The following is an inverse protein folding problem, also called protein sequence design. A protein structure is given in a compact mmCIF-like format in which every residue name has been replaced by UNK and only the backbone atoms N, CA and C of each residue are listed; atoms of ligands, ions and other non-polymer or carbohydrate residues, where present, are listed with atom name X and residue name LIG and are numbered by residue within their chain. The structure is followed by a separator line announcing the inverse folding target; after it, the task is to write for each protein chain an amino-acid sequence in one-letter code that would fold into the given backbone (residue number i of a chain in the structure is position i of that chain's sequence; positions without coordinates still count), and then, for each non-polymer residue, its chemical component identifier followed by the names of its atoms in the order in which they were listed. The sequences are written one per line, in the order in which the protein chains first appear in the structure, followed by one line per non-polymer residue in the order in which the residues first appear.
data_IF_806594090039
#
_entry.id   IF_806594090039
#
_cell.length_a   1.000
_cell.length_b   1.000
_cell.length_c   1.000
_cell.angle_alpha   90.00
_cell.angle_beta   90.00
_cell.angle_gamma   90.00
#
_symmetry.space_group_name_H-M   'P 1'
#
loop_
_entity.id
_entity.type
_entity.pdbx_description
1 polymer ?
#
# COMPACT_ATOMS: atom_id res chain seq x y z
N UNK A 1 -12.18 0.07 -0.13
CA UNK A 1 -12.84 0.93 0.90
C UNK A 1 -13.37 -0.22 1.42
N UNK A 2 -14.61 -1.27 1.60
CA UNK A 2 -15.25 -2.08 1.90
C UNK A 2 -14.33 -2.80 3.14
N UNK A 3 -12.98 -3.48 2.97
CA UNK A 3 -12.06 -4.16 3.82
C UNK A 3 -12.04 -3.27 4.69
N UNK A 4 -11.50 -1.94 4.13
CA UNK A 4 -11.19 -0.64 5.55
C UNK A 4 -12.35 -0.62 6.30
N UNK A 5 -13.63 -1.02 6.19
CA UNK A 5 -14.89 -0.18 6.88
C UNK A 5 -14.85 -1.56 7.68
N UNK A 6 -14.99 -2.70 7.29
CA UNK A 6 -14.82 -3.74 8.34
C UNK A 6 -13.48 -4.16 9.06
N UNK A 7 -11.67 -3.37 8.94
CA UNK A 7 -11.26 -3.21 10.16
C UNK A 7 -12.22 -2.14 10.91
N UNK A 8 -12.57 -1.27 10.33
CA UNK A 8 -13.22 -0.06 11.55
C UNK A 8 -13.87 -0.38 12.25
N UNK A 9 -14.89 -1.24 11.89
CA UNK A 9 -15.92 -1.42 12.97
C UNK A 9 -15.95 -2.99 13.52
N UNK A 10 -14.99 -3.98 13.16
CA UNK A 10 -15.12 -5.29 13.70
C UNK A 10 -13.53 -5.85 14.05
N UNK A 11 -12.09 -4.99 13.50
CA UNK A 11 -10.97 -4.75 14.14
C UNK A 11 -10.67 -6.36 12.88
N UNK A 12 -11.16 -6.26 11.99
CA UNK A 12 -10.69 -7.07 10.51
C UNK A 12 -9.33 -6.94 10.50
N UNK A 13 -8.72 -8.05 10.51
CA UNK A 13 -7.51 -8.30 10.01
C UNK A 13 -6.69 -6.87 11.64
N UNK A 14 -6.78 -7.06 12.06
CA UNK A 14 -6.09 -6.26 13.43
C UNK A 14 -5.32 -7.10 14.81
N UNK A 15 -4.11 -6.35 14.62
CA UNK A 15 -3.10 -7.40 15.40
C UNK A 15 -3.52 -7.33 16.98
N UNK A 16 -5.05 -6.52 17.44
CA UNK A 16 -5.35 -6.86 18.68
C UNK A 16 -6.87 -7.11 18.80
N UNK A 17 -7.45 -7.22 17.43
CA UNK A 17 -9.00 -7.97 16.78
C UNK A 17 -9.76 -6.60 17.03
N UNK A 18 -9.19 -5.42 17.77
CA UNK A 18 -10.17 -4.33 17.92
C UNK A 18 -9.50 -3.17 16.68
N UNK A 19 -10.32 -1.89 16.11
CA UNK A 19 -9.67 -1.25 15.30
C UNK A 19 -9.14 -0.07 16.36
N UNK A 20 -7.76 0.47 16.45
CA UNK A 20 -7.12 1.65 16.69
C UNK A 20 -6.57 2.46 15.54
N UNK A 21 -5.50 3.10 15.99
CA UNK A 21 -4.67 4.30 15.70
C UNK A 21 -5.15 4.37 14.27
N UNK A 22 -6.23 4.65 14.02
CA UNK A 22 -6.98 5.36 12.60
C UNK A 22 -6.53 6.90 13.10
N UNK A 23 -6.25 7.45 11.83
CA UNK A 23 -6.15 9.49 11.64
C UNK A 23 -8.12 9.87 11.65
N UNK A 24 -8.37 11.07 11.91
CA UNK A 24 -9.46 11.49 11.84
C UNK A 24 -9.61 12.10 10.32
N UNK A 25 -9.35 11.98 8.95
CA UNK A 25 -9.05 11.71 7.56
C UNK A 25 -10.01 10.43 7.29
N UNK A 26 -9.09 9.46 7.58
CA UNK A 26 -9.54 8.01 7.67
C UNK A 26 -10.87 8.06 7.81
N UNK A 27 -11.11 7.88 9.67
CA UNK A 27 -12.22 7.46 9.90
C UNK A 27 -13.80 9.02 9.01
N UNK A 28 -12.91 9.93 8.66
CA UNK A 28 -14.28 10.70 8.12
C UNK A 28 -14.45 9.90 6.67
N UNK A 29 -13.56 9.69 5.83
CA UNK A 29 -13.33 8.95 4.45
C UNK A 29 -14.34 7.45 4.51
N UNK A 30 -14.63 7.08 5.72
CA UNK A 30 -14.93 5.58 6.01
C UNK A 30 -16.68 6.26 6.33
N UNK A 31 -16.83 7.19 7.17
CA UNK A 31 -17.96 7.43 7.47
C UNK A 31 -19.23 7.96 6.25
N UNK A 32 -18.34 8.60 5.22
CA UNK A 32 -18.59 9.26 4.01
C UNK A 32 -18.87 7.93 2.89
N UNK A 33 -17.81 6.75 2.91
CA UNK A 33 -18.06 5.60 2.19
C UNK A 33 -19.98 4.74 2.78
N UNK A 34 -19.64 4.70 3.84
CA UNK A 34 -20.84 4.29 4.51
C UNK A 34 -22.17 5.16 4.12
N UNK A 35 -22.15 6.09 4.27
CA UNK A 35 -23.10 7.10 3.66
C UNK A 35 -23.65 6.52 2.23
N UNK A 36 -22.40 6.58 1.40
CA UNK A 36 -22.81 6.51 0.23
C UNK A 36 -23.29 4.36 -0.36
N UNK A 37 -22.75 3.61 0.36
CA UNK A 37 -23.54 2.44 0.61
C UNK A 37 -24.60 2.08 0.88
N UNK A 38 -25.12 2.80 1.78
CA UNK A 38 -26.61 3.43 2.19
C UNK A 38 -27.72 3.60 0.88
N UNK A 39 -26.79 4.97 0.11
CA UNK A 39 -27.55 5.47 -0.91
C UNK A 39 -27.49 3.97 -2.02
N UNK A 40 -26.64 3.54 -2.25
CA UNK A 40 -26.87 2.09 -3.36
C UNK A 40 -28.06 1.33 -2.85
N UNK A 41 -28.01 0.65 -1.60
CA UNK A 41 -28.60 -0.09 -0.50
C UNK A 41 -30.19 0.44 -0.70
N UNK A 42 -30.40 1.64 -0.73
CA UNK A 42 -31.92 2.50 -1.02
C UNK A 42 -32.51 2.44 -2.32
N UNK A 43 -31.21 2.54 -3.77
CA UNK A 43 -31.65 2.60 -4.78
C UNK A 43 -31.68 1.46 -5.27
N UNK A 44 -31.39 0.64 -5.11
CA UNK A 44 -31.21 -0.49 -5.34
C UNK A 44 -32.33 -2.03 -4.36
N UNK A 45 -33.05 -1.34 -3.43
CA UNK A 45 -33.53 -1.89 -2.65
C UNK A 45 -33.23 -3.25 -2.12
N UNK A 46 -31.87 -3.08 -1.69
CA UNK A 46 -31.17 -4.14 -1.05
C UNK A 46 -31.16 -4.03 0.86
N UNK A 47 -31.23 -5.32 1.36
CA UNK A 47 -31.55 -5.21 2.80
C UNK A 47 -30.03 -5.96 3.42
N UNK A 48 -29.03 -6.08 2.89
CA UNK A 48 -28.05 -6.44 3.49
C UNK A 48 -26.92 -5.50 2.93
N UNK A 49 -25.93 -5.14 3.46
CA UNK A 49 -24.62 -4.66 3.14
C UNK A 49 -23.76 -5.67 2.10
N UNK A 50 -23.62 -6.51 2.42
CA UNK A 50 -23.29 -8.09 1.48
C UNK A 50 -23.93 -7.66 0.20
N UNK A 51 -25.41 -7.41 0.21
CA UNK A 51 -25.58 -7.33 -1.22
C UNK A 51 -24.64 -6.27 -2.11
N UNK A 52 -24.58 -5.30 -1.41
CA UNK A 52 -23.68 -4.27 -2.19
C UNK A 52 -22.66 -4.88 -2.67
N UNK A 53 -22.04 -5.93 -2.17
CA UNK A 53 -21.16 -6.37 -3.00
C UNK A 53 -21.01 -7.13 -4.49
N UNK A 54 -22.26 -7.49 -4.10
CA UNK A 54 -22.69 -8.33 -5.75
C UNK A 54 -23.08 -7.54 -6.64
N UNK A 55 -23.46 -6.14 -6.46
CA UNK A 55 -23.81 -5.26 -7.54
C UNK A 55 -22.84 -4.84 -8.79
N UNK A 56 -23.17 -5.35 -9.48
CA UNK A 56 -22.06 -5.02 -10.75
C UNK A 56 -21.52 -3.57 -11.25
N UNK A 57 -20.48 -3.26 -11.43
CA UNK A 57 -19.79 -2.02 -11.71
C UNK A 57 -20.44 -1.00 -12.28
N UNK A 58 -20.94 -1.76 -13.47
CA UNK A 58 -22.00 -1.15 -14.27
C UNK A 58 -23.36 -0.34 -13.89
N UNK A 59 -23.54 -1.55 -12.87
CA UNK A 59 -24.82 -0.93 -11.93
C UNK A 59 -24.88 -0.11 -11.10
N UNK A 60 -23.71 -0.02 -10.18
CA UNK A 60 -23.24 0.87 -9.46
C UNK A 60 -23.27 2.29 -10.09
N UNK A 61 -22.38 2.33 -11.14
CA UNK A 61 -22.44 3.82 -12.12
C UNK A 61 -23.65 4.37 -12.67
N UNK A 62 -24.64 3.74 -12.62
CA UNK A 62 -26.08 4.07 -12.92
C UNK A 62 -26.51 5.16 -11.66
N UNK A 63 -26.01 5.02 -10.68
CA UNK A 63 -26.37 5.43 -9.36
C UNK A 63 -25.34 6.80 -9.22
N UNK A 64 -25.83 7.69 -9.99
CA UNK A 64 -25.33 9.50 -10.18
C UNK A 64 -24.66 9.56 -8.51
N UNK A 65 -22.93 9.76 -9.25
CA UNK A 65 -21.77 10.53 -8.00
C UNK A 65 -21.57 9.44 -7.30
N UNK A 66 -21.81 7.88 -7.49
CA UNK A 66 -21.68 7.21 -6.63
C UNK A 66 -20.05 6.58 -7.02
N UNK A 67 -18.95 7.43 -5.80
CA UNK A 67 -17.52 6.78 -6.56
C UNK A 67 -17.10 6.18 -5.00
N UNK A 68 -15.95 5.23 -4.57
CA UNK A 68 -15.52 4.92 -3.15
C UNK A 68 -13.94 6.01 -3.32
N UNK A 69 -14.12 6.94 -4.03
CA UNK A 69 -12.76 8.16 -3.14
C UNK A 69 -13.12 9.29 -2.46
N UNK A 70 -13.73 8.57 -1.16
CA UNK A 70 -13.88 9.39 0.51
C UNK A 70 -13.20 10.57 0.83
N UNK A 71 -11.78 10.35 0.19
CA UNK A 71 -10.86 11.33 0.91
C UNK A 71 -11.21 13.02 0.40
N UNK A 72 -11.31 14.24 1.59
CA UNK A 72 -11.46 14.77 1.29
C UNK A 72 -10.40 16.08 0.78
N UNK A 73 -10.53 16.91 -0.01
CA UNK A 73 -8.94 17.62 -1.26
C UNK A 73 -8.34 18.45 -0.13
N UNK A 74 -8.85 18.26 0.96
CA UNK A 74 -7.89 19.16 1.80
C UNK A 74 -6.98 18.35 3.09
N UNK A 75 -7.74 16.72 2.76
CA UNK A 75 -6.49 16.10 3.78
C UNK A 75 -4.95 15.78 2.95
N UNK A 76 -4.54 16.35 3.61
CA UNK A 76 -2.72 15.86 3.69
C UNK A 76 -1.66 14.95 4.30
N UNK A 77 -2.83 14.19 5.08
CA UNK A 77 -2.02 13.24 5.98
C UNK A 77 -0.87 12.38 5.65
N UNK A 78 -0.27 11.54 5.85
CA UNK A 78 0.36 10.09 5.82
C UNK A 78 0.05 9.16 5.63
N UNK A 79 -1.58 8.62 5.82
CA UNK A 79 -1.96 7.90 5.85
C UNK A 79 -2.21 6.52 4.66
N UNK A 80 -2.22 7.64 3.66
CA UNK A 80 -1.64 6.72 2.09
C UNK A 80 -0.36 6.51 1.69
N UNK A 81 0.25 7.27 2.57
CA UNK A 81 1.48 6.50 2.31
C UNK A 81 1.92 5.04 3.28
N UNK A 82 2.02 5.48 4.25
CA UNK A 82 1.77 4.05 4.80
C UNK A 82 1.28 2.89 4.75
N UNK A 83 0.27 2.69 3.62
CA UNK A 83 -0.34 1.59 3.23
C UNK A 83 -0.12 1.24 1.79
N UNK A 84 1.44 1.99 1.32
CA UNK A 84 1.47 1.86 -0.41
C UNK A 84 1.92 0.73 -1.20
N UNK A 85 3.07 0.39 -0.25
CA UNK A 85 3.79 -1.15 -0.91
C UNK A 85 3.03 -2.26 -1.23
N UNK A 86 1.83 -2.52 -1.29
CA UNK A 86 1.10 -3.49 -2.14
C UNK A 86 0.77 -3.22 -3.70
N UNK A 87 0.97 -1.78 -3.85
CA UNK A 87 0.41 -1.82 -5.54
C UNK A 87 1.79 -1.78 -6.31
N UNK A 88 3.08 -0.91 -5.98
CA UNK A 88 4.32 -1.09 -6.89
C UNK A 88 4.37 -2.57 -6.58
N UNK A 89 4.43 -3.45 -6.06
CA UNK A 89 4.77 -4.68 -5.80
C UNK A 89 4.08 -5.92 -6.70
N UNK A 90 2.79 -5.60 -7.12
CA UNK A 90 1.70 -6.00 -7.88
C UNK A 90 2.22 -5.60 -9.47
N UNK A 91 2.66 -4.11 -9.51
CA UNK A 91 2.28 -3.66 -10.83
C UNK A 91 4.03 -3.18 -11.50
N UNK A 92 5.04 -3.51 -10.67
CA UNK A 92 6.73 -3.28 -10.54
C UNK A 92 6.64 -3.24 -12.55
N UNK A 93 6.67 -4.20 -12.89
CA UNK A 93 6.51 -4.46 -14.25
C UNK A 93 6.01 -3.34 -15.62
N UNK A 94 4.84 -2.30 -14.77
CA UNK A 94 4.12 -1.88 -15.35
C UNK A 94 4.47 -0.44 -14.99
N UNK A 95 5.79 0.03 -14.63
CA UNK A 95 5.69 1.33 -13.78
C UNK A 95 4.95 2.72 -13.91
N UNK A 96 4.63 2.91 -15.07
CA UNK A 96 3.23 4.10 -15.35
C UNK A 96 2.01 3.45 -14.84
N UNK A 97 2.03 2.46 -15.14
CA UNK A 97 -0.13 1.77 -14.23
C UNK A 97 0.48 2.08 -12.77
N UNK A 98 1.77 1.38 -12.22
CA UNK A 98 1.68 1.46 -10.99
C UNK A 98 1.90 2.56 -10.08
N UNK A 99 2.48 3.66 -10.45
CA UNK A 99 2.43 4.96 -10.21
C UNK A 99 1.61 5.48 -10.25
N UNK A 100 0.33 5.34 -11.24
CA UNK A 100 -1.32 6.04 -11.63
C UNK A 100 -1.85 5.33 -10.72
N UNK A 101 -1.38 3.96 -10.28
CA UNK A 101 -2.52 3.50 -9.07
C UNK A 101 -1.76 3.66 -7.81
N UNK A 102 -0.91 3.79 -7.31
CA UNK A 102 -0.08 4.70 -6.32
C UNK A 102 -1.02 6.16 -5.55
N UNK A 103 -1.06 6.43 -6.77
CA UNK A 103 -1.82 7.87 -6.44
C UNK A 103 -3.30 7.69 -6.82
N UNK A 104 -3.78 6.81 -6.98
CA UNK A 104 -5.46 6.40 -7.17
C UNK A 104 -5.56 5.64 -5.70
N UNK A 105 -4.88 5.36 -5.19
CA UNK A 105 -4.89 4.95 -3.64
C UNK A 105 -5.28 5.93 -3.12
N UNK A 106 -4.81 7.00 -2.78
CA UNK A 106 -4.76 8.13 -1.46
C UNK A 106 -5.81 8.89 -1.57
N UNK A 107 -6.95 9.24 -2.76
CA UNK A 107 -8.52 9.59 -2.77
C UNK A 107 -9.53 8.86 -1.79
N UNK A 108 -9.22 7.61 -1.65
CA UNK A 108 -9.82 6.48 -1.20
C UNK A 108 -9.64 7.25 0.39
N UNK A 109 -8.76 7.72 1.07
CA UNK A 109 -9.05 8.58 2.05
C UNK A 109 -8.33 9.84 2.05
N UNK A 110 -7.49 10.21 1.78
CA UNK A 110 -6.93 11.30 1.76
C UNK A 110 -6.75 12.07 0.29
N UNK A 111 -7.57 13.07 0.46
CA UNK A 111 -8.09 13.23 -1.53
C UNK A 111 -7.28 14.53 -2.02
N UNK A 112 -5.83 15.52 -0.89
CA UNK A 112 -4.70 16.24 -1.27
C UNK A 112 -4.09 15.51 -2.63
N UNK A 113 -4.27 16.88 -3.18
CA UNK A 113 -2.70 16.62 -4.39
C UNK A 113 -1.41 15.90 -4.07
N UNK A 114 -1.12 16.30 -2.77
CA UNK A 114 -0.38 16.92 -2.26
C UNK A 114 0.17 15.03 -1.39
N UNK A 115 -1.02 14.31 -1.13
CA UNK A 115 -0.83 13.17 -0.36
C UNK A 115 -0.89 12.08 -1.89
N UNK A 116 -1.86 12.88 -2.71
CA UNK A 116 -1.70 12.01 -4.19
C UNK A 116 -0.28 12.08 -4.75
N UNK A 117 0.32 12.98 -5.17
CA UNK A 117 1.77 13.06 -5.61
C UNK A 117 3.20 12.71 -4.85
N UNK A 118 2.58 12.60 -3.95
CA UNK A 118 3.85 11.95 -2.62
C UNK A 118 3.53 10.11 -3.05
N UNK A 119 2.50 9.97 -2.73
CA UNK A 119 2.08 8.29 -3.03
C UNK A 119 2.98 7.68 -4.87
N UNK A 120 3.01 8.74 -5.74
CA UNK A 120 2.94 8.55 -6.82
C UNK A 120 4.66 8.60 -7.11
N UNK A 121 5.25 9.32 -6.25
CA UNK A 121 6.92 9.63 -6.50
C UNK A 121 7.60 8.48 -5.36
N UNK A 122 6.96 8.11 -4.18
CA UNK A 122 7.06 7.06 -3.41
C UNK A 122 7.12 6.01 -4.51
N UNK A 123 6.02 6.01 -4.63
CA UNK A 123 5.82 4.08 -5.06
C UNK A 123 6.77 4.13 -6.46
N UNK A 124 6.72 5.48 -7.05
CA UNK A 124 8.06 5.40 -7.95
C UNK A 124 9.78 4.79 -7.70
N UNK A 125 10.08 5.18 -6.54
CA UNK A 125 11.06 4.64 -5.68
C UNK A 125 10.74 3.06 -5.64
N UNK A 126 9.95 2.80 -4.88
CA UNK A 126 9.62 1.08 -5.12
C UNK A 126 9.48 -0.12 -6.22
N UNK A 127 9.42 1.08 -7.60
CA UNK A 127 9.13 0.26 -8.26
C UNK A 127 10.48 0.24 -8.75
N UNK A 128 11.50 1.24 -8.74
CA UNK A 128 12.76 1.41 -8.95
C UNK A 128 13.88 0.18 -8.42
N UNK A 129 13.49 0.27 -6.72
CA UNK A 129 14.50 -0.94 -6.05
C UNK A 129 13.97 -1.97 -7.01
N UNK A 130 12.48 -2.89 -7.45
CA UNK A 130 11.90 -3.93 -7.63
C UNK A 130 12.68 -4.34 -9.12
N UNK A 131 13.07 -2.98 -9.53
CA UNK A 131 13.75 -3.14 -11.04
C UNK A 131 15.29 -3.27 -11.23
N UNK A 132 16.04 -3.32 -9.66
CA UNK A 132 17.04 -3.56 -9.83
C UNK A 132 18.02 -2.67 -10.10
N UNK A 133 17.10 -0.40 -9.64
CA UNK A 133 18.05 0.51 -9.19
C UNK A 133 18.92 0.00 -7.92
N UNK A 134 20.17 0.85 -8.08
CA UNK A 134 20.82 1.00 -7.20
C UNK A 134 20.34 2.23 -6.34
N UNK A 135 20.84 2.64 -5.02
CA UNK A 135 20.96 3.67 -3.87
C UNK A 135 20.53 4.38 -4.55
N UNK A 136 21.79 4.85 -5.15
CA UNK A 136 22.49 6.22 -5.98
C UNK A 136 21.70 6.48 -6.96
N UNK A 137 20.89 5.82 -7.65
CA UNK A 137 20.26 5.68 -8.42
C UNK A 137 18.72 6.31 -8.21
N UNK A 138 18.40 5.77 -7.03
CA UNK A 138 16.79 6.25 -6.73
C UNK A 138 17.02 7.35 -5.25
N UNK A 139 18.03 7.58 -4.98
CA UNK A 139 18.65 8.86 -4.37
C UNK A 139 19.30 10.25 -5.09
N UNK A 140 19.16 9.93 -6.67
CA UNK A 140 19.96 11.20 -7.57
C UNK A 140 18.89 11.82 -7.71
N UNK A 141 19.20 13.38 -7.39
CA UNK A 141 18.33 14.72 -8.10
C UNK A 141 17.56 14.89 -8.98
N UNK A 142 17.64 14.10 -9.57
CA UNK A 142 17.33 13.95 -11.15
C UNK A 142 16.77 12.63 -11.44
N UNK A 143 15.95 12.24 -10.27
CA UNK A 143 15.67 10.73 -10.39
C UNK A 143 13.92 10.95 -11.01
N UNK A 144 13.31 11.62 -10.65
CA UNK A 144 12.12 11.91 -11.52
C UNK A 144 12.24 12.41 -12.80
N UNK A 145 13.31 12.91 -13.26
CA UNK A 145 13.48 13.37 -15.15
C UNK A 145 13.53 12.48 -15.67
N UNK A 146 14.88 11.45 -14.92
CA UNK A 146 15.40 9.85 -15.63
C UNK A 146 14.13 9.08 -15.79
N UNK A 147 13.39 9.57 -15.21
CA UNK A 147 11.87 7.94 -15.11
C UNK A 147 10.30 9.17 -15.32
N UNK A 148 10.80 10.33 -15.87
CA UNK A 148 9.21 11.07 -16.68
C UNK A 148 8.30 10.66 -17.25
N UNK A 149 8.60 9.71 -17.91
CA UNK A 149 7.69 8.74 -18.73
C UNK A 149 6.95 7.65 -18.00
N UNK A 150 7.35 7.68 -16.77
CA UNK A 150 6.84 6.60 -15.59
C UNK A 150 5.30 7.66 -15.04
N UNK A 151 5.48 8.88 -14.79
CA UNK A 151 4.21 9.65 -14.20
C UNK A 151 3.02 10.32 -15.22
N UNK A 152 3.60 10.07 -16.50
CA UNK A 152 2.56 10.24 -17.61
C UNK A 152 2.42 11.94 -18.04
N UNK A 153 1.36 12.33 -18.13
CA UNK A 153 1.12 13.77 -18.33
C UNK A 153 1.14 14.38 -17.69
N UNK A 154 0.58 14.02 -16.17
CA UNK A 154 0.66 14.77 -15.36
C UNK A 154 1.37 15.29 -14.57
N UNK A 155 2.20 16.28 -14.46
CA UNK A 155 3.87 16.31 -13.27
C UNK A 155 3.29 16.15 -12.04
N UNK A 156 4.14 15.84 -11.11
CA UNK A 156 3.97 16.02 -9.81
C UNK A 156 3.96 17.44 -9.31
N UNK A 157 3.44 17.87 -7.78
CA UNK A 157 3.21 19.47 -7.92
C UNK A 157 4.82 19.74 -7.11
N UNK A 158 5.07 21.13 -6.84
CA UNK A 158 5.99 21.86 -6.90
C UNK A 158 6.92 21.18 -5.26
N UNK A 159 5.98 21.03 -4.62
CA UNK A 159 6.22 20.24 -2.92
C UNK A 159 7.10 19.06 -3.15
N UNK A 160 6.36 18.36 -3.88
CA UNK A 160 7.19 16.78 -3.88
C UNK A 160 8.03 16.97 -4.51
N UNK A 161 8.43 17.52 -6.00
CA UNK A 161 9.52 17.84 -6.78
C UNK A 161 10.27 18.50 -5.53
N UNK A 162 10.29 19.15 -4.92
CA UNK A 162 11.33 19.91 -3.81
C UNK A 162 12.15 18.97 -3.11
N UNK A 163 11.30 17.43 -2.70
CA UNK A 163 11.78 16.20 -2.14
C UNK A 163 12.22 15.70 -2.95
N UNK A 164 11.93 15.12 -3.86
CA UNK A 164 12.35 14.46 -5.28
C UNK A 164 14.15 15.16 -5.47
N UNK A 165 13.74 16.41 -5.92
CA UNK A 165 15.38 17.08 -5.99
C UNK A 165 16.30 17.20 -4.21
N UNK A 166 15.94 16.41 -3.45
CA UNK A 166 17.11 16.04 -2.50
C UNK A 166 16.71 16.82 -1.28
N UNK A 167 15.53 17.68 -0.89
CA UNK A 167 15.23 18.30 0.31
C UNK A 167 15.81 17.60 1.46
N UNK A 168 15.74 16.57 1.48
CA UNK A 168 15.83 15.42 2.68
C UNK A 168 17.28 14.99 2.83
N UNK A 169 18.54 15.92 2.47
CA UNK A 169 19.88 15.27 2.36
C UNK A 169 20.41 16.38 3.09
N UNK A 170 19.90 16.40 4.52
CA UNK A 170 20.56 17.16 5.63
C UNK A 170 21.51 16.22 6.59
N UNK A 171 23.02 16.56 6.85
CA UNK A 171 23.46 15.91 7.47
C UNK A 171 23.13 15.73 9.25
N UNK A 172 22.34 16.62 9.40
CA UNK A 172 21.91 17.18 11.21
C UNK A 172 20.70 16.20 11.39
N UNK A 173 19.86 15.76 10.16
CA UNK A 173 18.33 15.11 10.67
C UNK A 173 17.64 16.15 11.16
N UNK A 174 17.01 15.69 12.55
CA UNK A 174 16.17 16.36 13.38
C UNK A 174 16.52 17.86 13.89
N UNK A 175 18.27 18.17 13.67
CA UNK A 175 18.41 19.48 14.66
C UNK A 175 18.34 20.39 13.04
N UNK A 176 18.45 19.64 11.72
CA UNK A 176 18.46 20.62 10.42
C UNK A 176 16.88 20.56 9.96
N UNK A 177 16.07 20.33 10.87
CA UNK A 177 14.34 20.14 10.63
C UNK A 177 13.40 19.51 9.67
N UNK A 178 14.21 18.58 9.66
CA UNK A 178 14.07 16.58 9.37
C UNK A 178 12.91 16.46 10.50
N UNK A 179 11.93 16.61 9.81
CA UNK A 179 10.10 15.61 11.01
C UNK A 179 9.59 14.77 10.53
N UNK A 180 9.21 13.63 11.31
CA UNK A 180 8.41 13.02 10.70
C UNK A 180 7.10 12.96 11.13
N UNK A 181 6.41 14.21 11.36
CA UNK A 181 5.34 14.42 11.54
C UNK A 181 3.95 13.65 10.60
N UNK A 182 2.81 13.68 11.36
CA UNK A 182 1.03 13.34 10.41
C UNK A 182 1.24 13.94 9.00
N UNK A 183 2.19 15.16 8.64
CA UNK A 183 1.90 15.59 7.50
C UNK A 183 2.99 15.32 6.48
N UNK A 184 2.07 14.65 5.46
CA UNK A 184 2.70 13.79 4.41
C UNK A 184 4.16 13.87 3.83
N UNK A 185 4.38 15.38 3.28
CA UNK A 185 5.32 16.09 2.67
C UNK A 185 6.33 15.63 3.76
N UNK A 186 6.13 15.76 4.79
CA UNK A 186 7.39 15.70 6.41
C UNK A 186 7.47 14.33 6.41
N UNK A 187 6.45 13.47 6.56
CA UNK A 187 7.16 11.85 6.31
C UNK A 187 7.83 11.48 5.56
N UNK A 188 7.58 12.04 4.35
CA UNK A 188 8.38 12.07 2.92
C UNK A 188 9.45 12.16 2.95
N UNK A 189 9.63 12.97 3.38
CA UNK A 189 11.54 13.87 3.91
C UNK A 189 11.86 13.20 4.52
N UNK A 190 11.61 12.77 5.70
CA UNK A 190 12.15 12.06 7.02
C UNK A 190 12.19 10.14 6.59
N UNK A 191 11.34 10.31 6.20
CA UNK A 191 11.27 8.66 5.58
C UNK A 191 12.76 8.40 4.26
N UNK A 192 12.49 9.34 3.48
CA UNK A 192 13.76 9.34 2.59
C UNK A 192 15.21 9.85 3.44
N UNK A 193 15.21 11.23 4.26
CA UNK A 193 16.46 10.96 4.87
C UNK A 193 17.34 9.84 5.65
N UNK A 194 16.23 9.28 6.44
CA UNK A 194 16.27 7.62 7.16
C UNK A 194 17.15 7.25 5.49
N UNK A 195 16.60 6.63 4.80
CA UNK A 195 16.96 6.05 3.82
C UNK A 195 18.61 6.35 3.20
N UNK A 196 18.32 7.75 3.16
CA UNK A 196 20.00 8.30 2.37
C UNK A 196 21.01 8.12 3.60
N UNK A 197 20.39 8.40 4.30
CA UNK A 197 21.75 8.76 5.87
C UNK A 197 21.99 7.45 6.39
N UNK A 198 21.37 6.44 6.07
CA UNK A 198 21.18 4.74 6.59
C UNK A 198 23.02 3.85 6.17
N UNK A 199 23.82 3.46 6.86
CA UNK A 199 25.11 3.07 6.55
C UNK A 199 24.44 1.72 6.48
N UNK A 200 23.96 1.66 5.40
CA UNK A 200 23.36 0.39 4.80
C UNK A 200 22.90 -0.35 5.98
N UNK A 201 22.60 -0.56 6.42
CA UNK A 201 21.86 -1.04 8.03
C UNK A 201 20.17 -1.39 8.22
N UNK A 202 19.55 -1.90 7.71
CA UNK A 202 18.31 -1.78 7.89
C UNK A 202 18.39 -1.30 9.60
N UNK A 203 18.64 -2.29 10.33
CA UNK A 203 18.68 -2.09 11.79
C UNK A 203 18.64 -0.44 12.17
N UNK A 204 19.92 0.07 12.28
CA UNK A 204 19.96 1.31 11.96
C UNK A 204 19.28 2.31 11.68
N UNK A 205 18.44 2.06 10.55
CA UNK A 205 18.10 2.93 9.89
C UNK A 205 16.98 3.41 10.78
N UNK A 206 15.93 1.69 10.96
CA UNK A 206 14.87 1.94 11.41
C UNK A 206 14.66 2.31 12.59
N UNK A 207 16.00 2.43 13.90
CA UNK A 207 16.12 2.87 15.25
C UNK A 207 16.47 4.59 14.81
N UNK A 208 17.08 5.19 13.57
CA UNK A 208 16.77 6.62 13.58
C UNK A 208 15.80 6.56 12.88
N UNK A 209 14.71 6.27 11.98
CA UNK A 209 13.35 6.81 11.90
C UNK A 209 12.75 6.92 13.17
N UNK A 210 12.48 6.19 14.10
CA UNK A 210 11.88 6.21 15.40
C UNK A 210 12.16 7.10 16.15
N UNK A 211 13.90 7.29 15.99
CA UNK A 211 14.36 8.67 17.28
C UNK A 211 14.07 9.81 16.02
N UNK A 212 13.18 9.80 15.24
CA UNK A 212 13.07 11.44 14.80
C UNK A 212 11.56 11.90 15.57
N UNK A 213 11.19 11.13 16.22
CA UNK A 213 9.91 11.41 17.29
C UNK A 213 8.90 11.69 16.49
N UNK A 214 7.73 12.32 16.83
CA UNK A 214 6.15 12.92 16.22
C UNK A 214 5.94 11.44 16.15
N UNK A 215 5.53 11.35 14.62
CA UNK A 215 4.62 10.60 13.74
C UNK A 215 5.75 9.58 14.00
N UNK A 216 6.06 8.87 15.00
CA UNK A 216 7.31 7.70 14.53
C UNK A 216 7.00 6.27 13.83
N UNK A 217 5.82 6.14 14.49
CA UNK A 217 5.19 4.63 13.75
C UNK A 217 5.02 4.51 12.21
N UNK A 218 4.37 5.88 11.81
CA UNK A 218 3.89 6.23 10.33
C UNK A 218 5.58 6.46 9.30
N UNK A 219 6.58 7.13 10.47
CA UNK A 219 7.77 7.07 9.55
C UNK A 219 8.70 5.86 9.51
N UNK A 220 8.43 5.28 10.44
CA UNK A 220 9.01 3.92 10.33
C UNK A 220 8.53 2.96 9.67
N UNK A 221 7.11 2.80 9.12
CA UNK A 221 6.22 2.50 8.49
C UNK A 221 6.54 2.52 6.63
N UNK A 222 6.57 3.84 6.57
CA UNK A 222 7.01 4.60 5.33
C UNK A 222 8.77 4.13 5.01
N UNK A 223 9.39 4.19 5.68
CA UNK A 223 10.82 3.77 5.39
C UNK A 223 11.11 2.32 5.21
N UNK A 224 10.14 1.32 6.07
CA UNK A 224 10.50 0.36 6.19
C UNK A 224 9.87 -0.66 4.49
N UNK A 225 9.04 0.04 3.99
CA UNK A 225 8.64 -0.75 2.94
C UNK A 225 9.45 0.25 1.90
N UNK A 226 10.49 1.09 1.53
CA UNK A 226 11.58 1.16 0.55
C UNK A 226 12.64 0.47 1.20
N UNK A 227 12.86 0.36 2.05
CA UNK A 227 14.11 -0.31 2.47
C UNK A 227 14.00 -1.47 2.63
N UNK A 228 12.75 -2.48 2.73
CA UNK A 228 12.66 -3.58 2.95
C UNK A 228 12.27 -4.36 0.98
N UNK A 229 11.92 -3.33 0.56
CA UNK A 229 12.42 -3.66 -1.04
C UNK A 229 13.61 -3.11 -1.45
N UNK A 230 14.66 -2.86 -0.90
CA UNK A 230 15.64 -2.29 -1.53
C UNK A 230 16.81 -3.64 -0.64
N UNK A 231 16.90 -3.65 0.11
CA UNK A 231 17.50 -4.77 1.13
C UNK A 231 16.78 -5.99 1.14
N UNK A 232 15.80 -6.39 0.79
CA UNK A 232 14.86 -7.58 0.87
C UNK A 232 14.91 -8.01 2.92
N UNK A 233 14.27 -9.06 2.73
CA UNK A 233 13.41 -9.92 3.86
C UNK A 233 14.71 -10.25 4.38
N UNK A 234 15.95 -10.86 3.98
CA UNK A 234 17.03 -11.41 5.10
C UNK A 234 18.08 -10.26 5.68
N UNK A 235 17.47 -9.08 5.07
CA UNK A 235 18.42 -7.57 6.17
C UNK A 235 17.75 -7.50 7.40
N UNK A 236 16.48 -8.01 7.47
CA UNK A 236 15.41 -7.81 8.90
C UNK A 236 16.12 -8.39 10.06
N UNK A 237 16.08 -7.92 11.02
CA UNK A 237 16.84 -8.33 12.42
C UNK A 237 15.92 -9.48 12.66
N UNK A 238 16.57 -10.78 12.65
CA UNK A 238 15.67 -12.01 13.42
C UNK A 238 15.13 -12.01 14.18
N UNK A 239 15.23 -11.42 15.26
CA UNK A 239 14.58 -11.01 16.67
C UNK A 239 13.59 -10.01 16.43
N UNK A 240 13.22 -9.29 15.30
CA UNK A 240 12.02 -8.30 15.09
C UNK A 240 11.28 -9.07 14.40
N UNK A 241 11.70 -9.88 13.55
CA UNK A 241 10.48 -10.92 12.80
C UNK A 241 10.18 -12.04 13.76
N UNK A 242 10.81 -12.27 14.47
CA UNK A 242 9.89 -13.63 15.46
C UNK A 242 8.94 -13.12 16.86
N UNK A 243 8.80 -11.42 16.57
CA UNK A 243 7.80 -11.07 17.32
C UNK A 243 6.89 -10.52 16.54
N UNK A 244 7.07 -10.18 15.06
CA UNK A 244 5.89 -9.51 14.40
C UNK A 244 4.75 -10.43 14.22
N UNK A 245 3.55 -9.35 14.68
CA UNK A 245 2.24 -10.04 14.89
C UNK A 245 1.72 -10.37 13.34
N UNK A 246 1.11 -11.69 12.85
CA UNK A 246 0.83 -12.18 11.72
C UNK A 246 1.81 -12.69 10.88
N UNK A 247 3.59 -12.32 11.06
CA UNK A 247 4.66 -12.46 10.18
C UNK A 247 4.00 -13.12 8.89
N UNK A 248 3.42 -14.80 9.11
CA UNK A 248 2.74 -16.02 8.00
C UNK A 248 2.44 -15.23 7.35
N UNK A 249 1.10 -14.54 7.43
CA UNK A 249 0.17 -14.00 6.65
C UNK A 249 0.78 -13.11 5.83
N UNK A 250 1.57 -12.06 6.06
CA UNK A 250 2.22 -11.00 5.84
C UNK A 250 3.22 -11.34 4.44
N UNK A 251 3.82 -12.36 4.73
CA UNK A 251 5.20 -13.72 3.95
C UNK A 251 3.98 -13.91 3.09
N UNK A 252 3.40 -14.33 3.19
CA UNK A 252 2.28 -15.58 2.01
C UNK A 252 1.71 -14.61 1.31
N UNK A 253 1.36 -13.23 1.96
CA UNK A 253 0.34 -11.79 1.06
C UNK A 253 1.49 -11.34 0.45
N UNK A 254 2.43 -11.01 0.62
CA UNK A 254 3.68 -10.82 -0.11
C UNK A 254 4.14 -11.28 -1.40
N UNK A 255 4.57 -12.69 -0.80
CA UNK A 255 4.74 -13.83 -2.13
C UNK A 255 3.65 -14.05 -2.94
N UNK A 256 2.43 -14.26 -2.60
CA UNK A 256 1.29 -14.06 -4.01
C UNK A 256 1.35 -12.81 -4.54
N UNK A 257 1.25 -11.99 -4.13
CA UNK A 257 1.25 -10.52 -4.74
C UNK A 257 2.25 -9.94 -5.67
N UNK A 258 3.99 -10.30 -5.40
CA UNK A 258 4.78 -10.69 -5.87
C UNK A 258 4.40 -11.54 -7.31
N UNK A 259 4.38 -12.64 -7.25
CA UNK A 259 4.11 -13.98 -8.03
C UNK A 259 2.99 -13.27 -9.15
N UNK A 260 1.90 -12.71 -8.56
CA UNK A 260 1.05 -12.38 -9.34
C UNK A 260 1.54 -10.98 -9.87
N UNK A 261 2.23 -10.14 -9.96
CA UNK A 261 3.16 -9.11 -10.34
C UNK A 261 3.66 -10.06 -11.93
N UNK A 262 4.15 -10.96 -11.49
CA UNK A 262 5.33 -11.47 -12.24
C UNK A 262 4.85 -12.39 -13.24
N UNK A 263 3.37 -12.71 -12.99
CA UNK A 263 2.90 -13.43 -13.94
C UNK A 263 1.62 -12.72 -14.48
N UNK A 264 0.92 -11.86 -14.57
CA UNK A 264 0.39 -10.43 -15.14
C UNK A 264 1.28 -10.13 -16.33
N UNK A 265 2.27 -9.64 -16.22
CA UNK A 265 2.93 -9.36 -17.09
C UNK A 265 3.57 -10.58 -18.39
N UNK A 266 3.42 -11.78 -18.19
CA UNK A 266 4.02 -12.72 -18.95
C UNK A 266 2.70 -13.02 -19.89
N UNK A 267 1.72 -12.72 -19.09
CA UNK A 267 0.14 -12.73 -20.30
C UNK A 267 0.37 -12.37 -21.37
N UNK A 268 0.92 -11.40 -21.74
CA UNK A 268 0.11 -10.72 -22.69
C UNK A 268 1.64 -11.05 -24.27
N UNK A 269 2.47 -11.70 -24.18
CA UNK A 269 2.71 -12.59 -24.74
C UNK A 269 2.26 -13.75 -25.16
N UNK A 270 1.79 -14.72 -24.33
CA UNK A 270 0.75 -15.62 -24.65
C UNK A 270 0.30 -15.95 -25.03
N UNK A 271 -1.21 -14.66 -25.80
CA UNK A 271 -1.79 -14.55 -26.57
C UNK A 271 -1.87 -13.39 -28.47
N UNK A 272 -0.65 -13.72 -28.43
CA UNK A 272 -0.19 -13.46 -29.89
C UNK A 272 0.72 -15.13 -30.56
N UNK A 273 0.91 -15.62 -29.95
CA UNK A 273 1.56 -16.92 -30.77
C UNK A 273 0.99 -18.37 -29.77
N UNK A 274 0.07 -19.17 -30.65
CA UNK A 274 0.38 -20.46 -30.73
C UNK A 274 -0.72 -21.47 -29.81
N UNK A 275 -2.02 -22.14 -30.66
CA UNK A 275 -2.05 -23.36 -30.00
C UNK A 275 -0.19 -24.51 -29.94
N UNK A 276 -0.33 -24.17 -28.16
CA UNK A 276 0.69 -25.56 -28.15
C UNK A 276 0.04 -25.70 -26.28
N UNK A 277 0.14 -27.09 -25.99
CA UNK A 277 -0.24 -27.65 -25.45
C UNK A 277 1.48 -27.55 -24.65
N UNK A 278 1.74 -26.90 -23.20
CA UNK A 278 3.02 -27.19 -22.50
C UNK A 278 2.30 -27.82 -21.25
N UNK A 279 2.41 -29.08 -21.43
CA UNK A 279 2.71 -30.13 -20.38
C UNK A 279 3.59 -29.16 -19.06
N UNK A 280 3.67 -28.42 -18.24
CA UNK A 280 4.48 -28.27 -17.17
C UNK A 280 4.29 -29.19 -16.49
N UNK A 281 5.77 -30.10 -16.35
CA UNK A 281 5.80 -31.34 -15.62
C UNK A 281 6.58 -30.41 -14.41
N UNK A 282 6.16 -30.24 -13.03
CA UNK A 282 6.25 -29.96 -11.75
C UNK A 282 6.10 -31.15 -11.41
N UNK A 283 6.63 -31.30 -10.12
CA UNK A 283 6.26 -33.24 -9.31
C UNK A 283 5.47 -32.75 -8.63
N UNK A 284 4.13 -33.07 -8.17
CA UNK A 284 2.87 -33.23 -8.08
C UNK A 284 2.60 -32.84 -6.42
N UNK A 285 3.86 -33.08 -5.86
CA UNK A 285 4.12 -33.89 -4.16
C UNK A 285 3.91 -32.97 -3.58
N UNK A 286 4.89 -31.56 -4.09
CA UNK A 286 5.01 -30.55 -3.04
C UNK A 286 3.77 -28.99 -3.13
N UNK A 287 2.58 -29.06 -4.16
CA UNK A 287 1.79 -28.66 -4.09
C UNK A 287 0.54 -29.29 -3.34
N UNK A 288 0.30 -30.38 -3.33
CA UNK A 288 -1.07 -30.60 -2.60
C UNK A 288 -1.02 -30.81 -1.14
N UNK A 289 -0.17 -30.88 -0.39
CA UNK A 289 0.36 -30.67 1.30
C UNK A 289 0.17 -29.64 1.81
N UNK A 290 0.37 -27.98 0.74
CA UNK A 290 0.03 -26.63 0.98
C UNK A 290 -1.04 -26.52 0.41
N UNK A 291 -2.21 -26.96 -0.39
CA UNK A 291 -2.70 -26.47 -0.93
C UNK A 291 -4.08 -26.93 0.42
N UNK A 292 -4.23 -28.68 0.56
CA UNK A 292 -5.25 -29.04 1.23
C UNK A 292 -5.22 -28.78 2.95
N UNK A 293 -4.05 -28.17 3.32
CA UNK A 293 -4.16 -27.83 5.17
C UNK A 293 -4.38 -26.52 4.99
N UNK A 294 -4.28 -25.55 4.23
CA UNK A 294 -4.89 -24.39 3.79
C UNK A 294 -6.44 -24.28 3.20
N UNK A 295 -7.07 -25.03 2.65
CA UNK A 295 -8.65 -24.83 2.04
C UNK A 295 -9.02 -25.02 3.34
N UNK A 296 -8.98 -26.09 4.21
CA UNK A 296 -10.07 -26.41 5.15
C UNK A 296 -9.36 -25.34 6.24
N UNK A 297 -8.36 -24.41 6.75
CA UNK A 297 -8.58 -23.48 7.61
C UNK A 297 -9.23 -22.41 7.33
N UNK A 298 -8.88 -22.34 5.61
CA UNK A 298 -9.49 -20.95 5.70
C UNK A 298 -10.72 -20.44 5.41
N UNK A 299 -12.13 -22.01 5.18
CA UNK A 299 -13.44 -21.97 5.53
C UNK A 299 -13.78 -21.82 7.13
N UNK A 300 -12.67 -22.37 8.07
CA UNK A 300 -13.07 -21.84 9.63
C UNK A 300 -12.81 -20.35 10.06
N UNK A 301 -12.04 -19.84 9.45
CA UNK A 301 -11.40 -18.19 9.58
C UNK A 301 -12.17 -17.06 9.37
N UNK A 302 -13.40 -17.24 8.26
CA UNK A 302 -14.67 -16.16 8.01
C UNK A 302 -15.40 -16.11 9.20
N UNK A 303 -15.79 -15.55 10.21
CA UNK A 303 -16.56 -15.79 11.12
C UNK A 303 -17.78 -15.31 10.67
N UNK A 304 -18.88 -16.55 10.62
CA UNK A 304 -20.35 -16.15 10.43
C UNK A 304 -20.86 -14.97 10.83
N UNK A 305 -21.74 -14.45 10.56
CA UNK A 305 -22.37 -13.22 11.23
C UNK A 305 -23.00 -13.92 12.51
N UNK A 306 -22.65 -13.14 13.53
CA UNK A 306 -23.83 -13.56 15.15
C UNK A 306 -24.74 -13.46 15.35
N UNK A 307 -25.46 -14.15 14.86
CA UNK A 307 -27.07 -14.05 14.73
C UNK A 307 -27.79 -13.97 16.15
N UNK A 308 -27.85 -12.84 16.63
CA UNK A 308 -29.02 -13.39 18.14
C UNK A 308 -28.84 -13.65 19.24
N UNK A 309 -28.07 -13.21 20.32
CA UNK A 309 -29.09 -13.31 21.56
C UNK A 309 -28.92 -12.07 22.28
N UNK A 310 -30.16 -11.65 22.15
CA UNK A 310 -31.14 -11.35 23.56
C UNK A 310 -31.82 -12.55 23.78
N UNK A 311 -31.93 -12.73 25.38
CA UNK A 311 -32.39 -12.96 26.07
C UNK A 311 -32.09 -12.76 27.23
#
# INVERSE_FOLDING_TARGET
MVRYKWWYRYGYLSSTGVSFGSGRATRQSLREFSKRQYILMRAFNLKTESEVDHLSFRTVKRVANFDVTCGRSYATGNGALMRLAPIPLYFFRNPRVAIELCGRNSPLTHGSRLSMDACRYYGALIVATLNGETKQQLLSNNFYEAHRAWFGRKGLCKQVLRIASGSYKRPGGYSMGIRGTGYVLKSLEAALWVFWSDQNSFRNSVLAAVNLGDDADTTAAIYGQLAGSYYGQSDIPSKWLKILYAKQLIVCMSDWIHFLGLKTYLSPMIHKNMHYHVQVQMPKDQLLHSVALYGETFRKTVPRPINSIFD
#
